data_IF_345704721284
#
_entry.id   IF_345704721284
#
_cell.length_a   1.000
_cell.length_b   1.000
_cell.length_c   1.000
_cell.angle_alpha   90.00
_cell.angle_beta   90.00
_cell.angle_gamma   90.00
#
_symmetry.space_group_name_H-M   'P 1'
#
loop_
_entity.id
_entity.type
_entity.pdbx_description
1 polymer ?
#
# COMPACT_ATOMS: atom_id res chain seq x y z
N UNK A 1 -7.81 -26.69 23.46
CA UNK A 1 -6.79 -26.17 22.99
C UNK A 1 -7.22 -25.46 21.58
N UNK A 2 -8.28 -25.44 20.72
CA UNK A 2 -8.29 -24.39 19.31
C UNK A 2 -8.85 -22.71 20.07
N UNK A 3 -9.96 -23.00 20.81
CA UNK A 3 -10.02 -21.98 21.62
C UNK A 3 -9.25 -21.10 22.84
N UNK A 4 -8.59 -21.84 23.13
CA UNK A 4 -7.16 -21.74 24.02
C UNK A 4 -6.09 -20.54 23.29
N UNK A 5 -5.92 -21.62 21.66
CA UNK A 5 -5.47 -20.50 20.67
C UNK A 5 -5.46 -19.73 20.23
N UNK A 6 -6.94 -19.78 19.88
CA UNK A 6 -7.82 -18.05 19.31
C UNK A 6 -7.41 -17.34 20.42
N UNK A 7 -7.88 -16.94 21.49
CA UNK A 7 -7.72 -16.21 23.21
C UNK A 7 -6.56 -15.75 23.00
N UNK A 8 -5.10 -16.65 22.67
CA UNK A 8 -4.19 -16.04 22.84
C UNK A 8 -3.94 -15.28 21.80
N UNK A 9 -4.24 -15.05 20.25
CA UNK A 9 -3.85 -14.46 19.26
C UNK A 9 -4.78 -13.37 20.06
N UNK A 10 -6.08 -13.10 19.92
CA UNK A 10 -6.66 -12.09 20.55
C UNK A 10 -5.94 -11.41 21.95
N UNK A 11 -5.52 -11.91 22.19
CA UNK A 11 -4.84 -11.17 23.34
C UNK A 11 -3.37 -10.28 22.82
N UNK A 12 -3.18 -11.47 22.01
CA UNK A 12 -1.70 -10.26 21.14
C UNK A 12 -2.04 -9.16 20.80
N UNK A 13 -2.96 -9.24 19.65
CA UNK A 13 -3.69 -8.52 18.65
C UNK A 13 -4.15 -7.09 19.70
N UNK A 14 -4.89 -7.45 20.98
CA UNK A 14 -5.40 -6.66 21.66
C UNK A 14 -4.36 -5.89 22.36
N UNK A 15 -3.45 -6.49 23.05
CA UNK A 15 -2.16 -5.49 23.48
C UNK A 15 -1.35 -4.91 22.20
N UNK A 16 -0.92 -5.25 21.14
CA UNK A 16 -0.75 -4.25 19.93
C UNK A 16 -1.13 -3.62 19.58
N UNK A 17 -2.67 -3.33 19.33
CA UNK A 17 -3.54 -1.79 19.30
C UNK A 17 -3.48 -0.77 20.59
N UNK A 18 -3.49 -1.35 22.06
CA UNK A 18 -3.33 -0.95 23.29
C UNK A 18 -2.30 -0.28 22.67
N UNK A 19 -0.90 -0.56 22.72
CA UNK A 19 0.93 -0.46 22.54
C UNK A 19 0.44 1.28 21.34
N UNK A 20 -0.01 0.78 20.26
CA UNK A 20 -0.14 1.49 18.77
C UNK A 20 -1.86 1.91 18.76
N UNK A 21 -2.52 2.61 18.91
CA UNK A 21 -3.43 3.46 18.16
C UNK A 21 -4.33 3.35 16.88
N UNK A 22 -2.90 3.48 16.62
CA UNK A 22 -2.55 3.69 14.80
C UNK A 22 -3.15 2.60 14.02
N UNK A 23 -2.71 1.36 14.75
CA UNK A 23 -2.59 0.34 14.29
C UNK A 23 -3.90 -0.51 14.47
N UNK A 24 -5.12 0.51 14.99
CA UNK A 24 -6.45 0.28 14.86
C UNK A 24 -6.67 0.48 13.75
N UNK A 25 -6.65 1.95 13.45
CA UNK A 25 -6.89 1.89 12.18
C UNK A 25 -7.06 1.78 10.99
N UNK A 26 -5.48 0.86 11.20
CA UNK A 26 -5.23 0.08 9.97
C UNK A 26 -5.83 -0.89 9.62
N UNK A 27 -6.08 -1.74 11.00
CA UNK A 27 -6.87 -3.04 11.05
C UNK A 27 -8.50 -3.03 10.43
N UNK A 28 -8.54 -1.99 10.97
CA UNK A 28 -10.18 -1.67 10.52
C UNK A 28 -10.04 -1.51 9.01
N UNK A 29 -9.54 -0.74 8.27
CA UNK A 29 -9.50 -0.25 6.91
C UNK A 29 -9.05 -1.66 5.80
N UNK A 30 -7.97 -2.65 6.78
CA UNK A 30 -7.92 -4.15 6.07
C UNK A 30 -8.84 -4.76 6.26
N UNK A 31 -9.31 -5.04 7.24
CA UNK A 31 -10.51 -6.37 7.54
C UNK A 31 -11.94 -5.68 7.71
N UNK A 32 -12.50 -6.32 7.03
CA UNK A 32 -14.28 -6.22 6.87
C UNK A 32 -14.88 -6.03 8.21
N UNK A 33 -15.70 -5.53 9.12
CA UNK A 33 -15.98 -5.65 10.36
C UNK A 33 -14.78 -5.75 11.65
N UNK A 34 -14.03 -5.41 11.15
CA UNK A 34 -12.47 -5.85 12.44
C UNK A 34 -13.02 -5.55 14.18
N UNK A 35 -13.65 -4.36 13.55
CA UNK A 35 -13.83 -3.63 15.73
C UNK A 35 -15.41 -4.78 16.06
N UNK A 36 -15.94 -4.95 15.09
CA UNK A 36 -17.28 -5.73 15.80
C UNK A 36 -17.03 -7.33 15.98
N UNK A 37 -16.43 -7.52 15.04
CA UNK A 37 -15.75 -9.30 15.15
C UNK A 37 -14.44 -9.31 15.85
N UNK A 38 -13.72 -8.37 16.37
CA UNK A 38 -12.93 -8.21 17.44
C UNK A 38 -13.43 -8.16 18.97
N UNK A 39 -14.37 -7.62 19.05
CA UNK A 39 -15.47 -7.13 20.26
C UNK A 39 -16.31 -8.75 20.12
N UNK A 40 -16.62 -9.51 18.98
CA UNK A 40 -17.51 -10.95 19.27
C UNK A 40 -16.42 -11.73 19.28
N UNK A 41 -15.30 -11.87 19.22
CA UNK A 41 -14.43 -12.93 19.10
C UNK A 41 -14.78 -13.66 17.58
N UNK A 42 -15.55 -13.07 16.94
CA UNK A 42 -15.92 -13.66 14.96
C UNK A 42 -15.29 -14.29 14.55
N UNK A 43 -13.64 -13.93 14.87
CA UNK A 43 -12.58 -14.70 13.81
C UNK A 43 -12.75 -15.80 14.00
N UNK A 44 -11.79 -16.68 12.48
CA UNK A 44 -11.25 -18.27 12.97
C UNK A 44 -10.08 -18.15 12.62
N UNK A 45 -9.57 -19.61 12.74
CA UNK A 45 -7.70 -19.38 13.35
C UNK A 45 -6.91 -19.04 12.43
N UNK A 46 -7.27 -18.86 11.07
CA UNK A 46 -6.70 -18.83 10.07
C UNK A 46 -6.89 -16.85 9.79
N UNK A 47 -7.93 -16.50 9.56
CA UNK A 47 -7.86 -14.88 9.97
C UNK A 47 -7.04 -14.32 11.22
N UNK A 48 -7.15 -15.23 12.32
CA UNK A 48 -6.24 -14.77 13.67
C UNK A 48 -5.11 -14.44 13.09
N UNK A 49 -4.65 -15.89 12.30
CA UNK A 49 -3.04 -15.63 12.31
C UNK A 49 -2.70 -14.63 11.12
N UNK A 50 -3.36 -14.54 10.27
CA UNK A 50 -3.20 -14.27 9.03
C UNK A 50 -3.14 -12.04 9.87
N UNK A 51 -3.77 -11.77 10.60
CA UNK A 51 -4.17 -10.56 11.23
C UNK A 51 -2.99 -10.61 12.51
N UNK A 52 -2.56 -11.32 12.90
CA UNK A 52 -0.76 -11.53 13.44
C UNK A 52 -0.17 -11.31 12.73
N UNK A 53 0.31 -11.64 11.22
CA UNK A 53 1.64 -11.64 10.52
C UNK A 53 1.08 -10.09 10.11
N UNK A 54 -0.04 -9.79 10.09
CA UNK A 54 -0.07 -7.81 9.31
C UNK A 54 0.37 -7.02 10.25
N UNK A 55 -0.41 -7.47 11.48
CA UNK A 55 0.50 -6.77 12.83
C UNK A 55 1.80 -6.48 13.26
N UNK A 56 2.07 -7.67 12.62
CA UNK A 56 3.99 -8.07 12.99
C UNK A 56 4.26 -7.23 11.72
N UNK A 57 4.04 -7.26 10.77
CA UNK A 57 4.50 -6.28 9.53
C UNK A 57 4.09 -4.95 9.51
N UNK A 58 3.10 -4.38 9.86
CA UNK A 58 2.71 -3.34 10.33
C UNK A 58 3.93 -2.43 11.66
N UNK A 59 4.29 -3.36 11.82
CA UNK A 59 5.01 -2.73 13.19
C UNK A 59 7.04 -2.90 12.59
N UNK A 60 7.10 -3.12 11.42
CA UNK A 60 8.67 -3.14 10.81
C UNK A 60 8.53 -2.49 10.13
N UNK A 61 9.85 -0.89 10.10
CA UNK A 61 10.01 -0.62 9.23
C UNK A 61 10.49 -1.10 7.47
N UNK A 62 11.66 -2.29 8.08
CA UNK A 62 11.98 -2.69 6.67
C UNK A 62 10.47 -3.29 6.15
N UNK A 63 9.21 -3.64 6.52
CA UNK A 63 8.44 -4.25 5.32
C UNK A 63 7.91 -3.11 5.26
N UNK A 64 7.92 -1.91 5.90
CA UNK A 64 6.77 -0.90 5.48
C UNK A 64 7.78 -0.12 4.17
N UNK A 65 8.90 0.23 4.26
CA UNK A 65 9.71 0.67 3.64
C UNK A 65 9.72 -0.30 2.44
N UNK A 66 9.79 -1.65 2.04
CA UNK A 66 9.50 -1.77 0.94
C UNK A 66 8.14 -1.69 0.58
N UNK A 67 6.99 -1.86 1.24
CA UNK A 67 5.90 -1.87 0.86
C UNK A 67 5.56 -0.31 -0.19
N UNK A 68 6.26 0.78 0.32
CA UNK A 68 6.80 1.74 -0.15
C UNK A 68 7.42 1.85 -1.22
N UNK A 69 8.60 1.02 -1.23
CA UNK A 69 9.29 1.33 -2.45
C UNK A 69 8.73 0.53 -3.70
N UNK A 70 7.94 -0.68 -3.64
CA UNK A 70 7.20 -1.45 -4.17
C UNK A 70 5.82 -0.68 -5.08
N UNK A 71 5.49 0.16 -4.31
CA UNK A 71 4.10 1.14 -4.92
C UNK A 71 5.52 2.31 -5.61
N UNK A 72 6.32 2.91 -5.56
CA UNK A 72 6.83 4.11 -5.83
C UNK A 72 7.65 3.25 -7.42
N UNK A 73 7.08 2.03 -7.04
CA UNK A 73 8.22 1.21 -8.77
C UNK A 73 6.55 0.60 -9.35
N UNK A 74 5.74 1.50 -8.94
CA UNK A 74 4.19 1.02 -9.67
C UNK A 74 3.51 0.07 -9.44
N UNK A 75 3.92 -0.97 -8.19
CA UNK A 75 3.14 -1.60 -7.43
C UNK A 75 4.06 -3.08 -8.16
N UNK A 76 3.09 -4.24 -7.85
CA UNK A 76 3.72 -5.77 -7.27
C UNK A 76 4.18 -6.14 -8.70
N UNK A 77 3.37 -5.95 -9.99
CA UNK A 77 3.70 -6.51 -11.40
C UNK A 77 4.67 -5.80 -12.31
N UNK A 78 4.42 -4.46 -11.82
CA UNK A 78 5.67 -3.56 -12.69
C UNK A 78 7.00 -3.66 -11.90
N UNK A 79 6.81 -3.95 -10.51
CA UNK A 79 8.22 -4.01 -9.71
C UNK A 79 9.02 -5.58 -10.44
N UNK A 80 7.93 -6.39 -10.44
CA UNK A 80 8.58 -7.83 -10.55
C UNK A 80 8.83 -8.08 -12.26
N UNK A 81 8.15 -6.94 -13.27
CA UNK A 81 8.81 -7.30 -14.68
C UNK A 81 10.26 -6.50 -14.37
N UNK A 82 10.38 -4.88 -13.79
CA UNK A 82 11.66 -4.66 -13.76
C UNK A 82 12.90 -5.43 -13.45
N UNK A 83 12.46 -6.20 -12.17
CA UNK A 83 13.45 -6.91 -11.27
C UNK A 83 13.89 -8.49 -12.15
N UNK A 84 12.59 -8.86 -13.11
CA UNK A 84 12.89 -10.21 -13.67
C UNK A 84 12.65 -11.12 -12.98
N UNK A 85 11.82 -11.17 -12.67
CA UNK A 85 10.79 -12.49 -11.25
C UNK A 85 9.35 -12.46 -11.79
N UNK A 86 8.99 -13.51 -10.73
CA UNK A 86 7.59 -13.48 -11.13
C UNK A 86 6.99 -12.80 -10.06
N UNK A 87 5.60 -12.35 -9.83
CA UNK A 87 5.19 -11.20 -9.53
C UNK A 87 4.57 -12.23 -8.20
N UNK A 88 3.97 -13.53 -8.04
CA UNK A 88 3.78 -14.28 -7.34
C UNK A 88 5.23 -14.28 -5.73
N UNK A 89 6.34 -14.32 -6.30
CA UNK A 89 7.10 -14.18 -5.31
C UNK A 89 7.50 -13.03 -4.59
N UNK A 90 6.94 -11.80 -4.92
CA UNK A 90 6.82 -10.46 -4.21
C UNK A 90 5.77 -10.54 -3.69
N UNK A 91 4.66 -10.91 -4.10
CA UNK A 91 2.99 -11.40 -3.03
C UNK A 91 3.37 -12.31 -1.92
N UNK A 92 4.04 -13.51 -2.22
CA UNK A 92 4.71 -14.44 -1.49
C UNK A 92 5.48 -14.21 -0.05
N UNK A 93 6.51 -13.25 -0.70
CA UNK A 93 7.43 -12.36 0.60
C UNK A 93 6.65 -11.43 1.06
N UNK A 94 5.30 -10.31 0.83
CA UNK A 94 4.78 -9.75 1.22
C UNK A 94 3.74 -10.39 2.32
N UNK A 95 3.37 -11.61 1.97
CA UNK A 95 2.63 -11.78 2.86
C UNK A 95 3.10 -12.78 3.92
N UNK A 96 4.37 -12.96 4.12
CA UNK A 96 5.15 -13.99 5.01
C UNK A 96 5.66 -12.82 5.96
N UNK A 97 5.83 -13.10 7.07
CA UNK A 97 6.70 -12.12 8.16
C UNK A 97 7.57 -12.66 8.11
N UNK A 98 8.63 -12.87 6.99
CA UNK A 98 9.86 -13.54 7.15
C UNK A 98 11.08 -12.13 6.21
N UNK A 99 11.79 -12.17 7.47
CA UNK A 99 12.34 -10.52 7.22
C UNK A 99 13.54 -11.10 6.11
N UNK A 100 14.00 -12.29 5.84
CA UNK A 100 14.90 -12.62 5.43
C UNK A 100 14.38 -13.09 4.11
N UNK A 101 13.41 -12.93 3.33
CA UNK A 101 12.51 -12.95 1.93
C UNK A 101 12.72 -11.18 1.62
N UNK A 102 12.08 -10.53 2.68
CA UNK A 102 12.54 -9.12 2.52
C UNK A 102 13.56 -8.61 2.07
N UNK A 103 14.27 -8.81 3.25
CA UNK A 103 16.10 -8.16 2.69
C UNK A 103 16.50 -8.79 1.01
N UNK A 104 15.95 -10.04 0.47
CA UNK A 104 16.34 -10.50 -0.17
C UNK A 104 16.00 -9.92 -1.37
N UNK A 105 14.32 -9.53 -1.33
CA UNK A 105 14.01 -7.97 -2.03
C UNK A 105 14.51 -7.05 -2.40
N UNK A 106 14.89 -6.32 -1.16
CA UNK A 106 15.09 -5.20 -0.79
C UNK A 106 16.80 -5.04 -1.72
N UNK A 107 17.76 -5.92 -1.96
CA UNK A 107 19.04 -6.18 -2.54
C UNK A 107 18.89 -6.50 -4.01
N UNK A 108 17.63 -7.48 -3.98
CA UNK A 108 17.02 -7.32 -5.81
C UNK A 108 16.96 -5.79 -6.29
N UNK A 109 15.76 -4.93 -5.52
CA UNK A 109 15.56 -3.43 -5.78
C UNK A 109 16.93 -2.33 -5.79
N UNK A 110 17.77 -3.05 -4.63
CA UNK A 110 18.80 -2.01 -4.68
C UNK A 110 20.17 -2.59 -5.97
N UNK A 111 19.91 -3.93 -6.23
CA UNK A 111 20.71 -4.24 -7.56
C UNK A 111 20.61 -3.46 -8.90
N UNK A 112 18.78 -3.00 -8.85
CA UNK A 112 18.52 -2.50 -9.67
C UNK A 112 18.68 -1.00 -9.94
N UNK A 113 19.14 -0.47 -9.17
CA UNK A 113 18.74 1.15 -9.10
C UNK A 113 17.66 1.40 -9.06
N UNK A 114 16.33 0.73 -8.55
CA UNK A 114 15.22 1.29 -8.38
C UNK A 114 14.54 2.06 -7.18
N UNK A 115 15.76 2.31 -6.32
CA UNK A 115 15.59 3.25 -5.42
C UNK A 115 16.77 3.55 -4.83
N UNK A 116 17.05 4.50 -4.15
CA UNK A 116 18.12 5.35 -3.69
C UNK A 116 19.44 4.22 -2.65
N UNK A 117 20.14 4.53 -2.26
CA UNK A 117 20.59 3.91 -1.09
C UNK A 117 20.15 3.77 -0.73
N UNK A 118 20.27 5.14 0.60
CA UNK A 118 19.71 5.50 1.65
C UNK A 118 18.05 5.37 2.17
N UNK A 119 17.37 4.47 1.19
CA UNK A 119 16.06 4.54 0.99
C UNK A 119 15.22 3.42 1.89
N UNK A 120 16.26 2.78 2.78
CA UNK A 120 15.74 1.87 3.64
C UNK A 120 16.67 2.18 4.78
N UNK A 121 17.27 2.93 4.90
CA UNK A 121 18.03 3.53 5.99
C UNK A 121 17.29 4.59 7.36
N UNK A 122 16.62 5.35 6.77
CA UNK A 122 15.15 6.06 6.92
C UNK A 122 14.01 5.38 7.40
N UNK A 123 13.51 5.51 8.51
CA UNK A 123 11.96 5.64 9.07
C UNK A 123 11.15 6.38 8.07
N UNK A 124 10.15 5.85 7.33
CA UNK A 124 9.37 6.98 6.97
C UNK A 124 7.97 6.66 6.99
N UNK A 125 7.27 7.79 7.03
CA UNK A 125 5.82 7.41 7.59
C UNK A 125 5.06 6.16 6.58
N UNK A 126 4.08 5.50 7.17
CA UNK A 126 3.99 4.39 6.37
C UNK A 126 2.20 4.62 6.50
N UNK A 127 1.48 4.32 5.18
CA UNK A 127 -0.02 4.58 5.05
C UNK A 127 -0.12 3.27 4.26
N UNK A 128 -1.40 2.90 4.65
CA UNK A 128 -2.08 1.67 3.98
C UNK A 128 -2.72 1.74 2.64
N UNK A 129 -2.95 1.11 2.15
CA UNK A 129 -3.57 1.14 0.60
C UNK A 129 -5.06 2.07 0.79
N UNK A 130 -5.77 1.98 1.83
CA UNK A 130 -7.18 3.05 1.46
C UNK A 130 -6.75 4.48 2.30
N UNK A 131 -5.85 4.22 2.86
CA UNK A 131 -5.21 5.83 2.70
C UNK A 131 -4.94 6.09 1.67
N UNK A 132 -3.61 5.89 0.77
CA UNK A 132 -3.13 5.90 -0.07
C UNK A 132 -3.98 5.98 -0.96
N UNK A 133 -5.00 5.54 -1.31
CA UNK A 133 -5.73 5.52 -2.54
C UNK A 133 -6.84 6.61 -2.18
N UNK A 134 -6.91 7.22 -1.04
CA UNK A 134 -7.75 8.69 -0.71
C UNK A 134 -6.74 9.88 -0.97
N UNK A 135 -5.05 9.57 -0.76
CA UNK A 135 -4.59 10.44 -0.98
C UNK A 135 -4.45 10.80 -3.01
N UNK A 136 -4.00 9.84 -3.32
CA UNK A 136 -4.15 9.95 -4.67
C UNK A 136 -5.66 10.60 -5.32
N UNK A 137 -6.75 9.87 -4.87
CA UNK A 137 -7.91 11.21 -6.07
C UNK A 137 -7.91 12.27 -5.12
N UNK A 138 -7.24 12.80 -3.89
CA UNK A 138 -7.43 14.24 -3.39
C UNK A 138 -6.23 14.75 -4.14
N UNK A 139 -4.80 14.35 -3.88
CA UNK A 139 -3.98 15.02 -5.11
C UNK A 139 -4.31 15.25 -6.23
N UNK A 140 -4.98 13.81 -7.03
CA UNK A 140 -5.25 14.25 -8.80
C UNK A 140 -6.46 14.78 -8.24
N UNK A 141 -7.17 15.08 -7.94
CA UNK A 141 -8.17 16.34 -8.21
C UNK A 141 -7.86 17.50 -8.01
N UNK A 142 -6.97 17.75 -6.87
CA UNK A 142 -6.48 19.36 -6.70
C UNK A 142 -5.39 19.63 -7.97
N UNK A 143 -4.56 18.36 -8.51
CA UNK A 143 -3.73 19.03 -9.49
C UNK A 143 -5.18 19.53 -10.42
N UNK A 144 -6.37 18.05 -10.94
CA UNK A 144 -6.84 18.97 -12.04
C UNK A 144 -8.18 20.55 -11.80
N UNK A 145 -7.89 20.61 -10.75
CA UNK A 145 -9.05 21.49 -10.31
C UNK A 145 -8.07 22.72 -10.73
N UNK A 146 -6.45 22.77 -10.79
CA UNK A 146 -5.87 24.02 -11.19
C UNK A 146 -5.54 23.91 -12.34
N UNK A 147 -5.61 22.92 -13.38
CA UNK A 147 -5.45 22.60 -14.75
C UNK A 147 -6.52 23.72 -15.57
N UNK A 148 -5.35 24.68 -16.40
CA UNK A 148 -6.39 25.64 -17.45
C UNK A 148 -7.39 24.68 -18.11
N UNK A 149 -6.97 23.81 -18.86
CA UNK A 149 -7.91 22.62 -19.57
C UNK A 149 -8.38 21.24 -19.13
N UNK A 150 -8.92 20.95 -17.95
CA UNK A 150 -9.18 20.16 -17.12
C UNK A 150 -9.86 18.93 -18.41
N UNK A 151 -11.10 19.07 -19.74
CA UNK A 151 -11.26 18.25 -20.20
C UNK A 151 -10.30 17.84 -20.97
N UNK A 152 -9.52 18.34 -21.41
CA UNK A 152 -8.22 18.03 -22.21
C UNK A 152 -7.22 16.76 -21.27
N UNK A 153 -6.51 17.40 -20.09
CA UNK A 153 -6.08 16.89 -19.62
C UNK A 153 -6.37 15.40 -18.73
N UNK A 154 -8.13 15.56 -18.44
CA UNK A 154 -8.56 14.23 -18.53
C UNK A 154 -8.61 13.05 -19.46
N UNK A 155 -9.03 13.75 -20.74
CA UNK A 155 -8.84 12.61 -21.69
C UNK A 155 -7.69 12.14 -22.07
N UNK A 156 -6.69 12.77 -22.09
CA UNK A 156 -5.13 12.35 -22.26
C UNK A 156 -5.09 11.54 -21.27
N UNK A 157 -5.30 12.01 -20.10
CA UNK A 157 -5.23 10.68 -19.18
C UNK A 157 -5.52 9.30 -19.40
N UNK A 158 -7.19 9.36 -19.91
CA UNK A 158 -7.71 8.33 -20.11
C UNK A 158 -7.22 6.93 -21.21
N UNK A 159 -6.60 8.17 -22.21
CA UNK A 159 -5.50 7.31 -23.64
C UNK A 159 -4.48 7.19 -22.93
N UNK A 160 -3.97 7.31 -22.18
CA UNK A 160 -2.59 7.08 -21.46
C UNK A 160 -2.78 5.73 -20.26
N UNK A 161 -3.98 5.96 -20.35
CA UNK A 161 -4.42 4.32 -19.48
C UNK A 161 -4.90 3.37 -20.17
N UNK A 162 -5.71 3.27 -20.80
CA UNK A 162 -6.20 2.42 -21.94
C UNK A 162 -5.00 1.65 -22.58
N UNK A 163 -5.05 0.19 -21.85
CA UNK A 163 -6.76 -0.50 -22.06
C UNK A 163 -7.29 -0.43 -20.52
N UNK A 164 -6.70 0.18 -19.61
CA UNK A 164 -7.38 -0.15 -18.27
C UNK A 164 -8.09 1.16 -17.38
N UNK A 165 -9.05 1.43 -18.66
CA UNK A 165 -9.65 2.78 -18.25
C UNK A 165 -10.51 2.75 -16.98
N UNK A 166 -10.75 1.66 -16.36
CA UNK A 166 -11.25 1.23 -15.37
C UNK A 166 -10.57 1.73 -13.74
N UNK A 167 -9.38 2.04 -13.80
CA UNK A 167 -8.41 2.28 -12.99
C UNK A 167 -8.49 3.82 -12.67
N UNK A 168 -8.97 4.58 -13.74
CA UNK A 168 -8.96 5.78 -13.72
C UNK A 168 -10.29 6.35 -12.72
N UNK A 169 -11.09 5.76 -12.51
CA UNK A 169 -12.46 5.38 -12.01
C UNK A 169 -12.24 5.26 -10.83
N UNK A 170 -11.74 3.80 -10.47
CA UNK A 170 -10.77 3.86 -8.70
C UNK A 170 -10.08 4.69 -8.79
N UNK A 171 -9.20 5.48 -8.79
CA UNK A 171 -8.52 6.32 -8.90
C UNK A 171 -9.40 7.73 -7.93
N UNK A 172 -10.07 8.15 -8.78
CA UNK A 172 -11.31 9.17 -8.65
C UNK A 172 -12.35 8.79 -7.84
N UNK A 173 -12.68 7.59 -7.28
CA UNK A 173 -13.19 7.40 -5.95
C UNK A 173 -12.69 7.10 -4.66
N UNK A 174 -11.13 7.17 -5.30
CA UNK A 174 -10.07 6.96 -3.86
C UNK A 174 -10.54 5.47 -3.31
N UNK A 175 -11.09 4.75 -4.05
CA UNK A 175 -10.83 3.20 -4.04
C UNK A 175 -9.41 2.66 -4.48
N UNK A 176 -9.15 1.58 -3.77
CA UNK A 176 -7.94 0.68 -4.04
C UNK A 176 -8.08 -0.38 -5.26
N UNK A 177 -7.56 -0.33 -6.34
CA UNK A 177 -7.46 -0.93 -7.17
C UNK A 177 -5.89 -1.65 -7.94
N UNK A 178 -5.62 -2.91 -8.29
CA UNK A 178 -4.46 -3.30 -8.20
C UNK A 178 -3.36 -2.41 -9.25
N UNK A 179 -3.58 -1.93 -10.01
CA UNK A 179 -3.46 -1.37 -11.01
C UNK A 179 -3.08 -0.08 -10.46
N UNK A 180 -3.71 0.92 -9.73
CA UNK A 180 -3.55 2.06 -9.15
C UNK A 180 -1.83 2.96 -9.13
N UNK A 181 -1.09 1.89 -8.36
CA UNK A 181 0.02 2.47 -8.27
C UNK A 181 0.73 2.71 -9.68
N UNK A 182 0.88 1.80 -10.91
CA UNK A 182 1.36 1.82 -12.14
C UNK A 182 0.78 3.10 -12.90
N UNK A 183 -0.76 3.15 -12.68
CA UNK A 183 -1.50 4.70 -13.23
C UNK A 183 -1.33 6.11 -12.67
N UNK A 184 -0.45 6.00 -11.27
CA UNK A 184 -0.49 6.91 -10.89
C UNK A 184 1.47 6.89 -11.13
N UNK A 185 2.24 6.28 -11.44
CA UNK A 185 3.40 6.70 -11.63
C UNK A 185 3.66 6.89 -13.24
N UNK A 186 2.29 7.05 -14.33
CA UNK A 186 1.87 7.20 -15.48
C UNK A 186 1.79 8.25 -15.66
N UNK A 187 0.66 8.58 -14.69
CA UNK A 187 0.36 10.15 -14.72
C UNK A 187 1.30 11.53 -14.15
N UNK A 188 2.19 10.75 -12.99
CA UNK A 188 2.91 11.77 -12.92
C UNK A 188 4.05 12.13 -13.56
N UNK A 189 4.41 11.18 -13.97
CA UNK A 189 5.58 11.15 -15.45
C UNK A 189 4.97 11.96 -16.81
N UNK A 190 3.43 11.82 -17.02
CA UNK A 190 3.20 12.77 -18.02
C UNK A 190 2.87 13.99 -17.78
N UNK A 191 2.59 14.14 -16.74
CA UNK A 191 2.05 15.53 -16.04
C UNK A 191 3.88 16.25 -15.36
N UNK A 192 4.98 15.81 -15.38
CA UNK A 192 6.30 15.76 -14.84
C UNK A 192 5.95 16.21 -13.50
N UNK A 193 5.54 15.28 -12.58
CA UNK A 193 5.40 15.48 -11.19
C UNK A 193 6.51 14.52 -10.94
N UNK A 194 7.31 14.26 -9.27
CA UNK A 194 7.99 14.13 -8.46
C UNK A 194 7.20 12.71 -8.30
N UNK A 195 7.65 11.46 -8.56
CA UNK A 195 7.73 10.15 -8.29
C UNK A 195 7.21 9.53 -6.68
N UNK A 196 5.92 9.33 -6.35
CA UNK A 196 4.79 9.22 -5.39
C UNK A 196 4.33 10.94 -4.96
N UNK A 197 4.22 11.67 -5.79
CA UNK A 197 3.35 12.92 -5.52
C UNK A 197 2.45 12.65 -5.30
N UNK A 198 0.79 11.37 -5.83
CA UNK A 198 0.20 11.53 -5.41
C UNK A 198 -0.13 10.66 -4.18
N UNK A 199 0.92 9.66 -4.00
CA UNK A 199 0.72 8.53 -2.95
C UNK A 199 1.15 9.99 -1.31
N UNK A 200 1.41 10.93 -1.58
CA UNK A 200 2.12 11.37 -0.57
C UNK A 200 0.61 12.51 0.34
N UNK A 201 0.50 12.08 1.90
CA UNK A 201 -0.74 12.84 2.27
C UNK A 201 -0.27 14.61 1.83
N UNK A 202 -1.18 14.88 1.50
CA UNK A 202 -1.73 16.45 1.01
C UNK A 202 -1.62 17.35 2.32
N UNK A 203 -0.33 18.21 2.37
CA UNK A 203 -0.42 19.20 3.21
C UNK A 203 -1.46 20.54 3.08
N UNK A 204 -2.33 20.68 2.23
CA UNK A 204 -3.28 21.58 1.78
C UNK A 204 -4.69 20.58 1.49
N UNK A 205 -4.64 20.32 2.63
CA UNK A 205 -6.27 20.17 2.75
C UNK A 205 -6.74 21.81 3.35
N UNK A 206 -7.39 22.17 2.59
CA UNK A 206 -8.20 23.70 3.09
C UNK A 206 -9.13 23.10 3.94
#
# INVERSE_FOLDING_TARGET
MEMDVKLAFFRKINNAISSDPTLLSFLVDTYPDFSVRLATKGFDLLELEKIQVSVSNYSSSHYQNLIIAIRLNGGVSETAHKLDIDASYITLALSSSNETQWNELIELLKSKNMIDDDFFDKARPYFNESMVSRFRRDNLTAILATATNYSEVINQMSTLLSPFEDVLLYIQKGTAHSRSSWACRRIEKALKLSTGRLDNRSRSSF
#
